data_IF_952885623342
#
_entry.id   IF_952885623342
#
_cell.length_a   1.000
_cell.length_b   1.000
_cell.length_c   1.000
_cell.angle_alpha   90.00
_cell.angle_beta   90.00
_cell.angle_gamma   90.00
#
_symmetry.space_group_name_H-M   'P 1'
#
loop_
_entity.id
_entity.type
_entity.pdbx_description
1 polymer ?
#
# COMPACT_ATOMS: atom_id res chain seq x y z
N UNK A 1 -10.50 -16.61 2.52
CA UNK A 1 -11.71 -15.79 2.53
C UNK A 1 -11.74 -15.27 1.08
N UNK A 2 -10.81 -14.95 0.41
CA UNK A 2 -10.38 -14.30 -1.26
C UNK A 2 -9.93 -15.36 -2.06
N UNK A 3 -9.10 -16.26 -1.54
CA UNK A 3 -7.87 -16.55 -2.25
C UNK A 3 -6.97 -16.57 -2.79
N UNK A 4 -7.01 -14.94 -2.72
CA UNK A 4 -5.57 -14.38 -3.04
C UNK A 4 -4.08 -14.68 -3.31
N UNK A 5 -3.73 -14.59 -4.45
CA UNK A 5 -2.15 -14.77 -3.59
C UNK A 5 -1.72 -14.13 -3.44
N UNK A 6 -0.58 -13.92 -2.53
CA UNK A 6 0.41 -13.12 -1.90
C UNK A 6 1.60 -12.53 -2.46
N UNK A 7 1.84 -11.49 -2.57
CA UNK A 7 2.81 -10.85 -3.07
C UNK A 7 3.91 -10.17 -1.48
N UNK A 8 5.22 -10.11 -1.45
CA UNK A 8 5.34 -9.25 -0.56
C UNK A 8 6.23 -8.69 -1.23
N UNK A 9 6.05 -7.05 -0.90
CA UNK A 9 6.84 -5.76 -1.41
C UNK A 9 8.43 -5.68 -0.34
N UNK A 10 9.06 -6.09 -0.61
CA UNK A 10 10.64 -6.18 -0.19
C UNK A 10 11.71 -5.07 -0.87
N UNK A 11 11.81 -4.14 0.08
CA UNK A 11 12.79 -3.26 0.06
C UNK A 11 14.34 -3.89 -0.60
N UNK A 12 14.87 -3.42 -1.60
CA UNK A 12 16.70 -4.11 -1.77
C UNK A 12 17.23 -3.87 -0.68
N UNK A 13 16.93 -2.53 0.38
CA UNK A 13 17.97 -1.92 1.29
C UNK A 13 16.73 -2.07 2.65
N UNK A 14 16.69 -3.24 3.43
CA UNK A 14 15.28 -3.49 4.40
C UNK A 14 15.43 -2.51 5.46
N UNK A 15 14.36 -1.84 5.68
CA UNK A 15 14.68 -0.70 6.75
C UNK A 15 14.78 -1.22 8.29
N UNK A 16 15.44 -0.54 9.00
CA UNK A 16 16.20 -0.99 10.26
C UNK A 16 15.23 0.00 11.07
N UNK A 17 15.59 -0.33 12.46
CA UNK A 17 14.97 0.53 13.16
C UNK A 17 14.90 2.20 13.60
N UNK A 18 16.51 2.43 12.88
CA UNK A 18 16.88 3.51 12.52
C UNK A 18 16.18 4.58 11.93
N UNK A 19 15.79 3.56 10.81
CA UNK A 19 15.41 4.32 9.55
C UNK A 19 13.77 4.21 9.89
N UNK A 20 13.23 3.94 10.75
CA UNK A 20 11.74 3.84 10.68
C UNK A 20 11.62 4.78 11.88
N UNK A 21 12.77 5.57 12.45
CA UNK A 21 12.54 6.44 13.53
C UNK A 21 11.72 8.06 12.86
N UNK A 22 10.62 8.09 12.78
CA UNK A 22 9.91 9.05 12.51
C UNK A 22 9.75 10.41 13.03
N UNK A 23 10.50 10.35 14.42
CA UNK A 23 10.90 11.59 15.02
C UNK A 23 12.33 12.25 14.98
N UNK A 24 13.14 11.23 14.29
CA UNK A 24 14.56 12.05 13.15
C UNK A 24 14.10 12.16 12.13
N UNK A 25 14.37 13.70 11.90
CA UNK A 25 14.17 14.30 10.63
C UNK A 25 14.96 14.01 10.18
N UNK A 26 15.97 13.16 10.13
CA UNK A 26 16.69 12.86 9.13
C UNK A 26 16.62 11.13 9.03
N UNK A 27 16.01 10.92 9.41
CA UNK A 27 15.61 8.83 8.99
C UNK A 27 15.58 8.93 8.00
N UNK A 28 15.78 7.58 7.57
CA UNK A 28 15.74 7.28 6.17
C UNK A 28 13.99 7.28 5.60
N UNK A 29 12.95 7.28 6.37
CA UNK A 29 11.80 7.06 6.31
C UNK A 29 11.08 8.81 6.20
N UNK A 30 11.63 9.41 7.23
CA UNK A 30 11.60 10.77 6.96
C UNK A 30 11.48 11.49 5.85
N UNK A 31 13.18 11.36 5.28
CA UNK A 31 13.52 11.71 4.06
C UNK A 31 12.66 11.00 2.71
N UNK A 32 12.29 10.06 2.66
CA UNK A 32 11.91 9.12 1.68
C UNK A 32 10.13 9.95 1.39
N UNK A 33 9.57 10.00 2.75
CA UNK A 33 7.68 10.73 2.64
C UNK A 33 8.15 11.99 2.24
N UNK A 34 8.98 13.08 2.53
CA UNK A 34 9.39 14.21 2.42
C UNK A 34 9.32 14.58 0.85
N UNK A 35 10.55 13.56 0.11
CA UNK A 35 10.52 13.53 -0.85
C UNK A 35 9.32 12.47 -1.80
N UNK A 36 8.48 13.36 -2.41
CA UNK A 36 7.58 13.05 -3.42
C UNK A 36 7.32 12.34 -4.28
N UNK A 37 8.59 12.59 -4.88
CA UNK A 37 9.28 11.86 -5.81
C UNK A 37 10.20 10.72 -6.08
N UNK A 38 10.46 9.91 -4.45
CA UNK A 38 10.93 8.92 -3.50
C UNK A 38 10.49 7.76 -4.23
N UNK A 39 11.27 6.75 -4.76
CA UNK A 39 10.84 5.63 -5.62
C UNK A 39 12.04 4.24 -4.83
N UNK A 40 11.70 3.93 -3.94
CA UNK A 40 12.80 2.75 -3.19
C UNK A 40 12.56 1.83 -3.85
N UNK A 41 13.45 1.05 -4.17
CA UNK A 41 13.56 -0.11 -5.04
C UNK A 41 13.29 -1.30 -4.71
N UNK A 42 12.71 -2.13 -5.29
CA UNK A 42 12.05 -3.50 -4.92
C UNK A 42 13.07 -4.50 -4.95
N UNK A 43 13.09 -5.25 -4.07
CA UNK A 43 14.22 -6.57 -4.01
C UNK A 43 13.68 -7.73 -4.99
N UNK A 44 12.35 -7.89 -5.36
CA UNK A 44 11.48 -8.89 -6.42
C UNK A 44 10.59 -8.22 -7.09
N UNK A 45 10.33 -8.66 -8.30
CA UNK A 45 9.47 -7.84 -9.02
C UNK A 45 8.58 -9.05 -9.88
N UNK A 46 6.87 -8.58 -9.66
CA UNK A 46 5.77 -9.60 -9.68
C UNK A 46 5.73 -9.91 -11.23
N UNK A 47 5.99 -10.99 -11.75
CA UNK A 47 6.04 -11.12 -13.29
C UNK A 47 5.21 -10.84 -14.12
N UNK A 48 3.62 -10.67 -13.63
CA UNK A 48 2.58 -9.92 -14.25
C UNK A 48 1.65 -10.11 -13.19
N UNK A 49 0.91 -8.67 -13.62
CA UNK A 49 -0.72 -8.55 -13.09
C UNK A 49 -1.88 -8.62 -13.62
N UNK A 50 -1.53 -9.29 -15.05
CA UNK A 50 -2.58 -9.47 -16.32
C UNK A 50 -4.06 -10.19 -15.29
N UNK A 51 -3.67 -10.90 -14.61
CA UNK A 51 -4.16 -12.65 -14.70
C UNK A 51 -5.11 -11.67 -13.29
N UNK A 52 -5.42 -10.60 -12.96
CA UNK A 52 -5.72 -10.52 -11.50
C UNK A 52 -6.75 -9.05 -11.99
N UNK A 53 -7.71 -9.06 -11.83
CA UNK A 53 -9.04 -7.72 -11.30
C UNK A 53 -8.80 -6.93 -10.66
N UNK A 54 -8.44 -7.59 -9.43
CA UNK A 54 -8.61 -6.95 -7.94
C UNK A 54 -7.45 -7.05 -7.40
N UNK A 55 -6.59 -5.69 -7.18
CA UNK A 55 -5.29 -6.24 -6.21
C UNK A 55 -5.31 -5.00 -4.31
N UNK A 56 -5.39 -6.13 -4.09
CA UNK A 56 -5.01 -5.29 -2.52
C UNK A 56 -3.55 -5.29 -1.95
N UNK A 57 -3.70 -3.93 -1.31
CA UNK A 57 -2.34 -3.31 -1.33
C UNK A 57 -2.04 -2.83 0.76
N UNK A 58 -1.40 -3.87 0.93
CA UNK A 58 -1.35 -3.49 2.45
C UNK A 58 0.40 -2.98 2.81
N UNK A 59 0.14 -1.69 3.52
CA UNK A 59 1.54 -1.31 3.92
C UNK A 59 0.69 -0.35 5.48
N UNK A 60 1.98 0.19 6.20
CA UNK A 60 2.07 0.87 7.56
C UNK A 60 1.88 2.34 7.06
N UNK A 61 1.09 2.78 7.77
CA UNK A 61 0.63 4.45 7.44
C UNK A 61 1.66 4.89 7.83
N UNK A 62 2.43 5.72 7.56
CA UNK A 62 3.53 6.92 7.40
C UNK A 62 3.05 8.54 7.08
N UNK A 63 2.44 9.33 7.84
CA UNK A 63 2.11 10.35 7.85
C UNK A 63 0.63 10.76 6.90
N UNK A 64 -0.34 9.66 7.30
CA UNK A 64 -1.52 9.78 6.10
C UNK A 64 -1.22 9.48 5.33
N UNK A 65 0.05 8.48 5.06
CA UNK A 65 0.36 8.06 3.80
C UNK A 65 0.62 6.55 3.32
N UNK A 66 0.50 6.58 2.36
CA UNK A 66 1.76 4.71 2.37
C UNK A 66 2.98 5.18 1.85
N UNK A 67 3.76 4.41 2.51
CA UNK A 67 5.55 4.42 1.82
C UNK A 67 5.32 4.02 0.61
N UNK A 68 6.65 5.23 0.17
CA UNK A 68 6.52 4.95 -1.57
C UNK A 68 7.21 3.77 -1.89
N UNK A 69 7.51 3.03 -1.32
CA UNK A 69 8.09 1.51 -2.27
C UNK A 69 6.28 0.88 -2.67
N UNK A 70 5.39 1.28 -2.14
CA UNK A 70 4.08 1.12 -2.41
C UNK A 70 3.79 1.59 -3.95
N UNK A 71 4.41 2.94 -4.39
CA UNK A 71 4.40 3.60 -5.51
C UNK A 71 4.94 2.99 -6.52
N UNK A 72 6.49 2.64 -5.97
CA UNK A 72 7.33 1.68 -6.71
C UNK A 72 6.46 0.58 -7.88
N UNK A 73 5.95 -0.05 -6.28
CA UNK A 73 4.70 -1.45 -6.75
C UNK A 73 3.91 -1.09 -7.92
N UNK A 74 3.48 -0.20 -7.34
CA UNK A 74 2.05 0.17 -8.85
C UNK A 74 2.56 0.42 -9.73
N UNK A 75 3.60 1.61 -10.33
CA UNK A 75 3.89 1.89 -11.32
C UNK A 75 5.16 0.94 -11.55
N UNK A 76 4.95 -0.36 -11.42
CA UNK A 76 5.65 -1.38 -11.90
C UNK A 76 4.61 -2.34 -12.96
N UNK A 77 3.38 -2.06 -12.59
CA UNK A 77 2.70 -2.96 -13.26
C UNK A 77 1.62 -1.98 -14.05
N UNK A 78 1.34 -2.98 -15.14
CA UNK A 78 -0.16 -2.06 -15.94
C UNK A 78 -1.26 -2.82 -15.31
N UNK A 79 -2.26 -1.53 -14.11
CA UNK A 79 -3.37 -2.04 -13.64
C UNK A 79 -4.59 -1.23 -14.21
N UNK A 80 -4.39 -0.75 -15.10
CA UNK A 80 -5.56 -0.09 -16.15
C UNK A 80 -6.74 -1.01 -16.23
N UNK A 81 -7.62 -0.79 -15.88
CA UNK A 81 -8.83 -1.44 -15.79
C UNK A 81 -9.20 -2.31 -14.25
N UNK A 82 -7.80 -2.37 -13.66
CA UNK A 82 -8.21 -3.26 -12.63
C UNK A 82 -8.51 -2.09 -10.80
N UNK A 83 -9.20 -3.01 -10.07
CA UNK A 83 -9.53 -2.45 -8.60
C UNK A 83 -8.45 -2.83 -7.70
N UNK A 84 -7.83 -1.18 -7.05
CA UNK A 84 -6.82 -1.60 -6.38
C UNK A 84 -7.74 -0.98 -4.85
N UNK A 85 -7.39 -2.02 -4.11
CA UNK A 85 -7.67 -1.51 -2.47
C UNK A 85 -6.52 -1.67 -1.71
N UNK A 86 -6.39 -0.26 -1.27
CA UNK A 86 -5.67 0.16 -0.03
C UNK A 86 -5.66 -0.56 0.87
N UNK A 87 -4.82 -0.97 2.33
CA UNK A 87 -5.38 -1.06 3.51
C UNK A 87 -3.99 -0.64 4.27
N UNK A 88 -4.61 -0.22 5.69
CA UNK A 88 -3.52 -0.21 5.79
C UNK A 88 -3.02 -0.15 7.78
N UNK A 89 -1.93 -0.13 8.37
CA UNK A 89 -2.04 -0.33 9.85
C UNK A 89 -1.48 0.81 10.33
N UNK A 90 -2.22 1.08 11.74
CA UNK A 90 -1.35 2.77 12.04
C UNK A 90 -1.52 2.76 13.36
N UNK A 91 -0.49 3.49 13.55
CA UNK A 91 -0.24 4.21 15.54
C UNK A 91 -1.09 4.90 15.80
N UNK A 92 -2.05 5.41 15.13
CA UNK A 92 -2.95 6.55 15.54
C UNK A 92 -3.50 7.54 13.79
N UNK A 93 -2.58 6.94 13.09
CA UNK A 93 -3.12 7.94 11.88
C UNK A 93 -3.89 7.02 10.91
N UNK A 94 -5.00 8.31 10.33
CA UNK A 94 -5.89 7.24 9.32
C UNK A 94 -5.47 7.61 8.01
N UNK A 95 -6.48 6.54 7.07
CA UNK A 95 -5.58 6.66 5.74
C UNK A 95 -5.56 7.96 4.98
N UNK A 96 -5.92 9.13 5.61
CA UNK A 96 -5.96 10.72 5.15
C UNK A 96 -6.63 10.63 3.37
N UNK A 97 -5.52 11.20 2.85
CA UNK A 97 -6.08 11.07 1.06
C UNK A 97 -4.78 10.12 0.29
N UNK A 98 -4.94 8.88 1.14
CA UNK A 98 -3.83 8.22 0.54
C UNK A 98 -4.06 7.61 -0.75
N UNK A 99 -5.85 7.14 -1.07
CA UNK A 99 -6.08 6.71 -2.60
C UNK A 99 -6.19 7.81 -3.35
N UNK A 100 -6.40 9.27 -3.04
CA UNK A 100 -5.81 10.23 -4.46
C UNK A 100 -4.64 10.29 -4.74
N UNK A 101 -3.53 10.20 -3.63
CA UNK A 101 -1.74 10.32 -3.66
C UNK A 101 -1.52 8.79 -5.01
N UNK A 102 -2.53 7.51 -4.52
CA UNK A 102 -1.71 6.49 -5.30
C UNK A 102 -2.57 6.63 -6.45
N UNK A 103 -3.21 7.57 -6.64
CA UNK A 103 -4.15 7.52 -8.06
C UNK A 103 -2.79 7.12 -9.07
N UNK A 104 -1.91 8.33 -9.29
CA UNK A 104 -1.00 8.72 -10.52
C UNK A 104 -0.10 7.73 -10.84
N UNK A 105 0.35 7.16 -9.47
CA UNK A 105 0.67 5.55 -9.76
C UNK A 105 -0.01 4.09 -10.82
N UNK A 106 -0.86 4.61 -11.09
CA UNK A 106 -2.03 3.01 -11.07
C UNK A 106 -2.72 4.05 -12.38
N UNK A 107 -2.28 4.65 -13.85
CA UNK A 107 -3.12 5.34 -14.21
C UNK A 107 -4.50 4.00 -14.77
N UNK A 108 -5.10 4.88 -14.98
CA UNK A 108 -6.49 3.71 -15.16
C UNK A 108 -7.35 2.67 -14.61
N UNK A 109 -6.61 2.32 -13.44
CA UNK A 109 -7.18 2.23 -12.25
C UNK A 109 -8.31 2.53 -11.24
N UNK A 110 -9.13 1.83 -10.78
CA UNK A 110 -9.85 2.55 -10.03
C UNK A 110 -9.43 2.11 -8.04
N UNK A 111 -8.92 3.05 -7.97
CA UNK A 111 -8.56 3.13 -6.81
C UNK A 111 -9.89 3.17 -5.30
N UNK A 112 -9.80 2.19 -4.81
CA UNK A 112 -11.47 2.75 -3.50
C UNK A 112 -10.21 3.30 -2.61
N UNK A 113 -11.09 3.87 -1.25
CA UNK A 113 -10.64 4.70 -0.64
C UNK A 113 -9.83 4.23 0.75
N UNK A 114 -9.83 2.57 0.80
CA UNK A 114 -9.41 1.92 1.74
C UNK A 114 -9.70 1.87 2.78
N UNK A 115 -9.21 0.90 3.60
CA UNK A 115 -9.65 1.03 5.43
C UNK A 115 -7.80 1.09 6.40
N UNK A 116 -8.15 1.39 7.35
CA UNK A 116 -7.18 0.91 8.26
C UNK A 116 -7.71 -0.20 9.01
N UNK A 117 -7.31 -0.94 9.10
CA UNK A 117 -6.96 -2.48 9.92
C UNK A 117 -6.10 -2.53 11.10
N UNK A 118 -6.76 -3.20 12.42
CA UNK A 118 -5.83 -3.03 13.46
C UNK A 118 -6.04 -4.61 13.79
N UNK A 119 -4.64 -4.43 14.82
CA UNK A 119 -4.43 -6.35 15.19
C UNK A 119 -5.06 -7.01 15.39
N UNK A 120 -6.36 -6.08 16.35
CA UNK A 120 -7.26 -6.33 17.12
C UNK A 120 -8.83 -6.78 16.15
N UNK A 121 -8.53 -6.38 15.12
CA UNK A 121 -9.79 -6.59 13.83
C UNK A 121 -9.56 -8.36 13.74
N UNK A 122 -11.15 -8.58 13.89
CA UNK A 122 -11.59 -10.06 13.96
C UNK A 122 -11.52 -10.51 12.75
N UNK A 123 -11.56 -11.76 11.87
CA UNK A 123 -11.54 -11.99 10.70
C UNK A 123 -12.70 -11.87 10.59
N UNK A 124 -13.94 -12.07 10.72
CA UNK A 124 -15.32 -11.60 10.85
C UNK A 124 -15.64 -10.17 10.38
N UNK A 125 -14.93 -9.08 10.96
CA UNK A 125 -14.90 -8.13 10.84
C UNK A 125 -13.67 -7.39 9.70
N UNK A 126 -12.86 -8.31 9.02
CA UNK A 126 -12.12 -7.76 7.63
C UNK A 126 -13.24 -8.73 6.63
N UNK A 127 -13.64 -9.80 7.04
CA UNK A 127 -14.42 -10.40 5.99
C UNK A 127 -15.51 -9.56 5.37
N UNK A 128 -16.32 -8.97 6.66
CA UNK A 128 -17.20 -7.83 6.39
C UNK A 128 -16.84 -6.78 5.59
N UNK A 129 -15.87 -5.95 5.66
CA UNK A 129 -15.63 -5.66 5.09
C UNK A 129 -15.41 -5.14 3.53
N UNK A 130 -14.29 -6.63 3.04
CA UNK A 130 -14.32 -7.12 2.19
C UNK A 130 -15.44 -7.19 1.47
N UNK A 131 -16.57 -7.97 1.77
CA UNK A 131 -17.95 -8.33 1.06
C UNK A 131 -18.83 -6.95 1.07
N UNK A 132 -18.41 -5.73 1.86
CA UNK A 132 -18.95 -4.11 1.68
C UNK A 132 -18.18 -3.84 0.52
N UNK A 133 -17.04 -4.29 0.09
CA UNK A 133 -16.46 -3.48 -1.57
C UNK A 133 -17.41 -4.14 -3.00
N UNK A 134 -18.54 -5.03 -2.67
CA UNK A 134 -19.01 -5.75 -3.89
C UNK A 134 -17.55 -6.01 -5.01
N UNK A 135 -16.92 -6.73 -4.62
CA UNK A 135 -15.88 -6.87 -6.01
C UNK A 135 -16.54 -8.07 -6.89
N UNK A 136 -16.28 -7.86 -7.69
CA UNK A 136 -16.40 -8.67 -9.13
C UNK A 136 -15.58 -10.18 -8.34
#
# INVERSE_FOLDING_TARGET
MTNADLFEIKPVTPYTSKDLDWMDKKSRSTIEMQDKASRPEMADKLSSCAQYDTIFVGFPIWWYEAPHIIETFLESCDLSGKTVVPFGTSGGSSMGKTAKILEPSCPGAKVLDGKVLRASSSEADVKAWVESLHLA
#
